data_IF_509483269749
#
_entry.id   IF_509483269749
#
_cell.length_a   1.000
_cell.length_b   1.000
_cell.length_c   1.000
_cell.angle_alpha   90.00
_cell.angle_beta   90.00
_cell.angle_gamma   90.00
#
_symmetry.space_group_name_H-M   'P 1'
#
loop_
_entity.id
_entity.type
_entity.pdbx_description
1 polymer ?
#
# COMPACT_ATOMS: atom_id res chain seq x y z
N UNK A 1 -9.83 22.66 -13.04
CA UNK A 1 -8.78 22.17 -13.89
C UNK A 1 -8.65 22.67 -15.05
N UNK A 2 -9.63 23.48 -15.60
CA UNK A 2 -9.68 24.37 -17.14
C UNK A 2 -8.48 25.71 -16.79
N UNK A 3 -8.39 26.32 -15.82
CA UNK A 3 -7.60 27.31 -15.24
C UNK A 3 -6.65 27.41 -15.22
N UNK A 4 -5.92 26.27 -14.91
CA UNK A 4 -4.67 25.29 -14.84
C UNK A 4 -3.55 25.46 -16.01
N UNK A 5 -5.00 24.66 -17.18
CA UNK A 5 -3.84 24.30 -18.06
C UNK A 5 -3.95 25.78 -19.15
N UNK A 6 -4.69 26.75 -19.03
CA UNK A 6 -5.03 28.18 -19.66
C UNK A 6 -3.59 28.93 -18.94
N UNK A 7 -3.16 28.76 -18.01
CA UNK A 7 -2.21 29.89 -17.19
C UNK A 7 -0.82 29.47 -17.88
N UNK A 8 -0.53 27.77 -17.98
CA UNK A 8 0.51 26.98 -18.82
C UNK A 8 0.81 27.51 -19.94
N UNK A 9 -0.79 27.50 -21.02
CA UNK A 9 -0.92 27.40 -22.25
C UNK A 9 -0.19 28.77 -22.69
N UNK A 10 -0.65 29.90 -21.88
CA UNK A 10 -0.09 31.67 -22.02
C UNK A 10 1.38 31.87 -21.73
N UNK A 11 2.13 30.67 -20.53
CA UNK A 11 3.38 31.09 -20.50
C UNK A 11 4.26 30.25 -21.30
N UNK A 12 3.46 29.26 -22.22
CA UNK A 12 3.89 28.75 -23.38
C UNK A 12 4.48 29.67 -24.60
N UNK A 13 2.99 30.43 -25.12
CA UNK A 13 2.83 30.99 -25.87
C UNK A 13 3.87 32.30 -25.38
N UNK A 14 3.67 33.13 -24.77
CA UNK A 14 5.03 33.92 -24.00
C UNK A 14 6.33 33.32 -24.47
N UNK A 15 7.11 32.69 -23.97
CA UNK A 15 7.90 32.10 -24.23
C UNK A 15 8.45 32.03 -25.58
N UNK A 16 7.18 31.31 -26.88
CA UNK A 16 7.61 31.14 -27.98
C UNK A 16 7.39 32.54 -28.64
N UNK A 17 6.79 33.58 -28.39
CA UNK A 17 7.17 35.05 -28.50
C UNK A 17 8.58 35.72 -28.06
N UNK A 18 8.78 34.93 -26.86
CA UNK A 18 9.98 36.03 -26.42
C UNK A 18 11.69 35.60 -27.57
N UNK A 19 11.08 34.16 -27.85
CA UNK A 19 12.23 33.84 -28.56
C UNK A 19 12.91 33.34 -29.64
N UNK A 20 11.14 34.42 -30.81
CA UNK A 20 11.44 34.87 -32.04
C UNK A 20 11.43 36.19 -32.79
N UNK A 21 12.16 36.85 -31.79
CA UNK A 21 12.22 38.35 -31.97
C UNK A 21 13.94 38.43 -32.43
N UNK A 22 13.88 38.58 -33.93
CA UNK A 22 14.90 39.07 -34.67
C UNK A 22 14.92 39.71 -35.20
N UNK A 23 13.89 40.64 -35.37
CA UNK A 23 13.83 41.99 -36.07
C UNK A 23 13.00 43.22 -35.04
N UNK A 24 12.83 43.10 -33.90
CA UNK A 24 12.11 43.64 -33.25
C UNK A 24 13.34 44.59 -32.07
N UNK A 25 12.38 45.90 -32.30
CA UNK A 25 12.88 47.10 -31.37
C UNK A 25 13.35 46.94 -29.74
N UNK A 26 13.86 47.81 -29.23
CA UNK A 26 14.68 47.26 -27.76
C UNK A 26 13.48 47.43 -27.21
N UNK A 27 12.24 48.44 -27.31
CA UNK A 27 11.18 48.61 -26.41
C UNK A 27 10.67 47.15 -26.42
N UNK A 28 9.83 46.47 -27.53
CA UNK A 28 9.18 45.08 -28.02
C UNK A 28 9.88 44.05 -26.67
N UNK A 29 11.27 44.05 -27.04
CA UNK A 29 12.18 43.15 -26.10
C UNK A 29 11.74 43.32 -24.68
N UNK A 30 11.93 43.98 -24.01
CA UNK A 30 12.02 44.77 -23.03
C UNK A 30 10.17 44.18 -22.70
N UNK A 31 8.81 44.60 -23.11
CA UNK A 31 8.06 44.03 -22.85
C UNK A 31 7.79 42.79 -22.79
N UNK A 32 7.99 41.89 -24.20
CA UNK A 32 8.56 40.87 -24.33
C UNK A 32 8.81 39.87 -23.22
N UNK A 33 9.95 40.41 -22.52
CA UNK A 33 10.27 39.73 -21.87
C UNK A 33 9.69 39.96 -20.04
N UNK A 34 8.90 40.99 -19.60
CA UNK A 34 8.39 41.57 -18.90
C UNK A 34 6.93 40.68 -18.74
N UNK A 35 6.12 40.38 -20.20
CA UNK A 35 5.00 39.52 -19.83
C UNK A 35 5.47 37.86 -19.79
N UNK A 36 6.73 38.16 -19.98
CA UNK A 36 7.32 36.11 -20.17
C UNK A 36 7.18 36.20 -18.29
N UNK A 37 8.39 36.89 -17.87
CA UNK A 37 8.26 37.16 -15.99
C UNK A 37 6.72 37.09 -15.48
N UNK A 38 5.98 37.70 -16.36
CA UNK A 38 4.47 38.00 -15.49
C UNK A 38 4.08 36.35 -15.62
N UNK A 39 3.88 36.05 -16.74
CA UNK A 39 2.67 34.54 -16.86
C UNK A 39 4.01 33.28 -15.79
N UNK A 40 5.66 33.78 -15.94
CA UNK A 40 6.02 32.61 -15.06
C UNK A 40 5.34 32.81 -13.21
N UNK A 41 5.40 34.26 -13.17
CA UNK A 41 4.70 34.33 -11.97
C UNK A 41 3.24 34.13 -11.51
N UNK A 42 2.68 34.43 -12.48
CA UNK A 42 1.19 33.06 -12.23
C UNK A 42 1.25 32.12 -12.19
N UNK A 43 1.76 31.27 -13.28
CA UNK A 43 2.06 29.93 -12.78
C UNK A 43 2.60 29.70 -11.84
N UNK A 44 3.23 30.12 -10.95
CA UNK A 44 3.91 29.80 -9.23
C UNK A 44 2.72 29.94 -8.59
N UNK A 45 2.03 31.38 -8.80
CA UNK A 45 1.11 31.59 -7.79
C UNK A 45 -0.35 30.47 -7.91
N UNK A 46 -0.46 29.77 -8.76
CA UNK A 46 -1.55 28.41 -9.24
C UNK A 46 -0.90 27.40 -9.02
N UNK A 47 0.68 27.10 -8.67
CA UNK A 47 0.97 25.54 -8.45
C UNK A 47 0.55 26.07 -6.57
N UNK A 48 0.87 27.15 -5.96
CA UNK A 48 1.10 27.46 -4.87
C UNK A 48 -0.40 27.71 -3.91
N UNK A 49 -1.52 27.81 -4.60
CA UNK A 49 -2.91 27.87 -4.63
C UNK A 49 -3.37 26.18 -4.93
N UNK A 50 -3.06 25.66 -5.76
CA UNK A 50 -3.35 24.13 -5.80
C UNK A 50 -2.78 23.74 -4.86
N UNK A 51 -1.53 23.74 -4.06
CA UNK A 51 -1.35 22.88 -3.45
C UNK A 51 -2.00 23.57 -1.57
N UNK A 52 -2.39 24.43 -1.53
CA UNK A 52 -2.72 25.34 -0.19
C UNK A 52 -4.39 24.13 -0.56
N UNK A 53 -5.18 24.53 -1.72
CA UNK A 53 -6.50 23.46 -2.05
C UNK A 53 -5.87 21.82 -1.35
N UNK A 54 -5.13 21.35 -1.99
CA UNK A 54 -4.94 20.04 -1.38
C UNK A 54 -4.68 19.97 -0.12
N UNK A 55 -3.60 20.63 0.71
CA UNK A 55 -3.79 20.53 1.39
C UNK A 55 -5.16 20.55 2.31
N UNK A 56 -5.94 21.95 2.58
CA UNK A 56 -7.37 22.12 3.03
C UNK A 56 -7.95 20.76 2.66
N UNK A 57 -8.77 19.91 1.77
CA UNK A 57 -9.49 18.90 1.16
C UNK A 57 -9.33 18.23 2.17
N UNK A 58 -7.63 17.60 2.48
CA UNK A 58 -7.28 16.36 3.19
C UNK A 58 -7.82 16.85 4.89
N UNK A 59 -7.52 18.35 4.99
CA UNK A 59 -7.67 18.64 6.79
C UNK A 59 -9.21 18.40 6.89
N UNK A 60 -9.86 18.80 5.91
CA UNK A 60 -11.45 19.11 6.00
C UNK A 60 -11.89 17.61 5.86
N UNK A 61 -11.78 16.88 5.20
CA UNK A 61 -11.84 15.29 5.41
C UNK A 61 -11.41 14.67 6.54
N UNK A 62 -9.92 14.86 7.24
CA UNK A 62 -10.10 14.46 8.72
C UNK A 62 -10.68 15.06 9.48
N UNK A 63 -11.12 16.35 9.67
CA UNK A 63 -11.65 17.20 10.71
C UNK A 63 -13.00 16.33 10.65
N UNK A 64 -14.17 16.15 9.29
CA UNK A 64 -14.72 15.03 9.19
C UNK A 64 -15.27 14.06 9.50
N UNK A 65 -13.82 12.97 9.27
CA UNK A 65 -13.75 11.60 10.09
C UNK A 65 -13.92 12.17 11.68
N UNK A 66 -13.18 13.27 12.03
CA UNK A 66 -13.12 13.27 13.81
C UNK A 66 -14.59 13.35 14.33
N UNK A 67 -15.09 14.19 13.67
CA UNK A 67 -16.70 14.49 14.02
C UNK A 67 -17.43 13.77 13.90
N UNK A 68 -17.46 12.81 12.94
CA UNK A 68 -17.55 11.53 12.80
C UNK A 68 -17.78 10.17 13.77
N UNK A 69 -16.36 10.57 14.20
CA UNK A 69 -15.94 9.24 15.44
C UNK A 69 -16.41 10.22 16.87
N UNK A 70 -16.16 11.30 17.04
CA UNK A 70 -16.80 12.33 18.39
C UNK A 70 -18.83 11.90 18.09
N UNK A 71 -19.18 11.88 17.34
CA UNK A 71 -20.75 11.25 17.57
C UNK A 71 -20.86 9.99 18.02
N UNK A 72 -19.82 8.94 17.79
CA UNK A 72 -19.74 7.90 18.34
C UNK A 72 -19.08 7.72 19.84
N UNK A 73 -18.75 8.53 20.61
CA UNK A 73 -18.01 9.02 22.28
C UNK A 73 -18.95 9.51 22.24
N UNK A 74 -20.01 10.71 21.99
CA UNK A 74 -20.91 11.19 22.84
C UNK A 74 -22.19 9.82 23.28
N UNK A 75 -21.49 8.71 24.27
CA UNK A 75 -22.34 8.10 24.75
C UNK A 75 -22.81 8.56 25.55
N UNK A 76 -24.52 8.52 26.00
CA UNK A 76 -25.28 8.88 26.89
C UNK A 76 -24.23 8.69 28.58
N UNK A 77 -23.92 9.25 29.23
CA UNK A 77 -23.48 9.50 30.64
C UNK A 77 -24.56 8.30 31.46
N UNK A 78 -24.81 7.05 31.02
CA UNK A 78 -25.54 5.82 31.80
C UNK A 78 -24.55 5.32 32.55
N UNK A 79 -24.38 5.18 33.92
CA UNK A 79 -23.98 4.04 34.33
C UNK A 79 -23.97 2.66 34.46
N UNK A 80 -25.10 2.03 33.48
CA UNK A 80 -25.30 1.06 32.94
C UNK A 80 -24.97 0.51 32.43
N UNK A 81 -23.75 0.29 31.88
CA UNK A 81 -22.89 -0.48 30.79
C UNK A 81 -23.03 -1.96 31.46
N UNK A 82 -23.76 -3.02 30.39
CA UNK A 82 -23.64 -4.19 30.97
C UNK A 82 -21.83 -4.75 31.33
N UNK A 83 -21.82 -5.38 32.40
CA UNK A 83 -20.29 -5.86 32.50
C UNK A 83 -20.13 -6.73 31.47
N UNK A 84 -19.10 -6.16 30.56
CA UNK A 84 -18.69 -7.42 29.32
C UNK A 84 -18.28 -8.96 30.27
N UNK A 85 -19.06 -9.40 29.85
CA UNK A 85 -19.40 -11.20 30.72
C UNK A 85 -17.89 -11.72 29.96
N UNK A 86 -17.33 -11.89 30.83
CA UNK A 86 -15.88 -12.82 30.94
C UNK A 86 -15.45 -12.97 29.66
N UNK A 87 -14.55 -12.56 28.71
CA UNK A 87 -14.36 -13.25 27.26
C UNK A 87 -13.55 -14.85 27.72
N UNK A 88 -14.45 -15.60 27.40
CA UNK A 88 -13.74 -17.27 27.55
C UNK A 88 -12.21 -16.79 27.28
N UNK A 89 -11.16 -17.25 28.17
CA UNK A 89 -9.90 -17.02 28.25
C UNK A 89 -10.09 -18.05 26.43
N UNK A 90 -9.33 -18.17 25.48
CA UNK A 90 -9.05 -19.02 24.01
C UNK A 90 -7.40 -19.54 24.75
N UNK A 91 -8.28 -20.74 25.46
CA UNK A 91 -7.16 -21.81 25.86
C UNK A 91 -6.50 -21.96 24.61
N UNK A 92 -5.50 -22.19 23.97
CA UNK A 92 -4.74 -22.08 23.07
C UNK A 92 -3.35 -23.39 23.98
N UNK A 93 -3.71 -24.03 22.88
CA UNK A 93 -2.27 -25.65 23.81
C UNK A 93 -1.01 -24.84 23.10
N UNK A 94 -0.34 -24.19 24.41
CA UNK A 94 1.12 -24.36 23.97
C UNK A 94 1.76 -25.39 23.58
N UNK A 95 1.71 -26.53 24.23
CA UNK A 95 2.47 -28.04 23.78
C UNK A 95 3.01 -28.51 22.60
N UNK A 96 3.96 -28.77 22.12
CA UNK A 96 4.29 -29.49 21.21
C UNK A 96 3.74 -30.30 20.87
N UNK A 97 3.41 -30.41 19.38
CA UNK A 97 2.23 -31.24 18.69
C UNK A 97 2.55 -32.65 18.56
N UNK A 98 1.63 -33.62 18.85
CA UNK A 98 1.56 -34.87 18.70
C UNK A 98 1.70 -35.31 17.21
N UNK A 99 2.36 -36.82 17.34
CA UNK A 99 2.70 -37.41 16.08
C UNK A 99 1.46 -37.11 15.31
N UNK A 100 0.31 -37.64 15.71
CA UNK A 100 -0.89 -38.08 15.05
C UNK A 100 -1.79 -36.67 14.19
N UNK A 101 -1.43 -35.71 15.65
CA UNK A 101 -1.87 -33.94 14.83
C UNK A 101 -0.88 -33.65 13.49
N UNK A 102 0.40 -33.94 13.68
CA UNK A 102 1.28 -33.95 12.71
C UNK A 102 0.96 -34.62 11.40
N UNK A 103 0.39 -35.94 11.14
CA UNK A 103 0.01 -36.95 10.22
C UNK A 103 -1.55 -36.05 9.71
N UNK A 104 -1.88 -35.72 10.37
CA UNK A 104 -3.40 -35.14 10.36
C UNK A 104 -3.49 -33.89 9.44
N UNK A 105 -2.16 -33.16 9.84
CA UNK A 105 -2.31 -31.65 9.25
C UNK A 105 -1.19 -32.26 7.67
N UNK A 106 -0.57 -32.95 7.77
CA UNK A 106 0.56 -33.54 6.58
C UNK A 106 -1.27 -33.88 5.89
N UNK A 107 -1.76 -34.54 5.83
CA UNK A 107 -2.80 -34.80 4.72
C UNK A 107 -4.03 -34.11 4.55
N UNK A 108 -3.85 -32.89 5.54
CA UNK A 108 -5.07 -32.28 5.05
C UNK A 108 -4.28 -30.88 4.20
N UNK A 109 -3.03 -30.91 4.43
CA UNK A 109 -1.98 -30.13 3.48
C UNK A 109 -2.42 -30.14 1.97
N UNK A 110 -2.76 -28.46 1.26
CA UNK A 110 -2.71 -29.18 -0.30
C UNK A 110 -1.72 -28.96 -1.35
N UNK A 111 -1.65 -29.86 -2.44
CA UNK A 111 -1.30 -30.11 -3.52
C UNK A 111 -0.72 -28.92 -3.81
N UNK A 112 -0.26 -28.60 -4.96
CA UNK A 112 0.71 -27.70 -5.82
C UNK A 112 1.08 -26.63 -4.85
N UNK A 113 1.36 -26.45 -3.76
CA UNK A 113 1.48 -25.13 -3.04
C UNK A 113 3.23 -25.09 -3.86
N UNK A 114 3.05 -23.67 -3.74
CA UNK A 114 4.88 -22.71 -4.05
C UNK A 114 5.91 -23.46 -3.45
N UNK A 115 6.57 -23.64 -3.76
CA UNK A 115 7.85 -24.26 -3.09
C UNK A 115 8.95 -23.19 -2.28
N UNK A 116 9.55 -23.16 -0.62
CA UNK A 116 10.03 -21.73 -0.28
C UNK A 116 11.36 -21.86 -0.49
N UNK A 117 12.42 -21.32 -0.19
CA UNK A 117 13.73 -21.11 -0.51
C UNK A 117 14.35 -22.44 -0.39
N UNK A 118 14.35 -23.18 0.05
CA UNK A 118 14.61 -24.50 -0.07
C UNK A 118 13.97 -26.15 -0.85
N UNK A 119 13.77 -25.10 -1.62
CA UNK A 119 12.11 -25.95 -3.11
C UNK A 119 12.13 -27.16 -2.54
N UNK A 120 11.55 -27.43 -1.20
CA UNK A 120 10.84 -28.54 -0.69
C UNK A 120 9.25 -27.94 -0.93
N UNK A 121 8.88 -28.77 -1.74
CA UNK A 121 7.06 -28.53 -1.78
C UNK A 121 6.16 -29.91 -1.12
N UNK A 122 5.10 -29.29 -0.77
CA UNK A 122 4.07 -29.61 -0.14
C UNK A 122 3.80 -31.51 -0.45
N UNK A 123 4.03 -31.22 -2.07
CA UNK A 123 3.80 -32.49 -2.95
C UNK A 123 4.99 -33.51 -2.77
N UNK A 124 6.66 -33.28 -1.97
CA UNK A 124 7.64 -33.97 -1.64
C UNK A 124 7.02 -34.89 0.09
N UNK A 125 6.65 -33.48 1.10
CA UNK A 125 5.97 -33.77 2.06
C UNK A 125 5.11 -35.13 2.24
N UNK A 126 3.81 -35.41 1.16
CA UNK A 126 3.12 -35.81 1.01
C UNK A 126 3.47 -37.20 0.49
N UNK A 127 4.36 -37.07 -0.46
CA UNK A 127 4.89 -38.49 -0.78
C UNK A 127 5.03 -39.83 0.14
N UNK A 128 6.02 -39.09 1.47
CA UNK A 128 6.19 -40.28 2.93
C UNK A 128 5.50 -39.52 4.35
N UNK A 129 4.28 -39.12 4.04
CA UNK A 129 4.05 -39.14 5.52
C UNK A 129 4.42 -39.41 6.73
N UNK A 130 5.08 -40.78 6.70
CA UNK A 130 5.33 -41.02 8.07
C UNK A 130 6.71 -40.72 8.39
N UNK A 131 7.70 -40.60 7.59
CA UNK A 131 8.96 -40.37 7.28
C UNK A 131 8.79 -38.73 7.23
N UNK A 132 8.11 -37.88 6.64
CA UNK A 132 7.75 -36.94 7.06
C UNK A 132 7.45 -36.38 8.60
N UNK A 133 6.50 -36.80 9.10
CA UNK A 133 5.75 -36.79 10.55
C UNK A 133 6.64 -36.87 11.41
N UNK A 134 7.84 -37.93 11.30
CA UNK A 134 8.63 -38.32 12.27
C UNK A 134 10.20 -37.73 12.26
N UNK A 135 10.28 -36.67 11.18
CA UNK A 135 11.35 -35.51 10.46
C UNK A 135 11.01 -34.42 11.52
N UNK A 136 9.27 -34.24 11.27
CA UNK A 136 8.68 -32.91 11.91
C UNK A 136 8.69 -33.45 13.33
N UNK A 137 8.45 -34.67 13.58
CA UNK A 137 8.43 -34.86 15.86
C UNK A 137 9.94 -34.32 16.26
N UNK A 138 10.87 -34.98 15.50
CA UNK A 138 12.28 -34.46 15.95
C UNK A 138 12.53 -33.07 15.84
N UNK A 139 12.05 -32.25 14.89
CA UNK A 139 12.49 -30.69 14.86
C UNK A 139 11.31 -29.96 15.94
N UNK A 140 9.92 -30.34 15.99
CA UNK A 140 9.92 -29.51 17.05
C UNK A 140 10.03 -30.23 18.92
N UNK A 141 10.48 -31.29 18.75
CA UNK A 141 11.06 -31.74 20.01
C UNK A 141 12.36 -30.68 20.68
N UNK A 142 12.95 -30.03 20.11
CA UNK A 142 14.16 -29.53 19.75
C UNK A 142 13.64 -28.18 20.36
N UNK A 143 12.58 -27.44 20.45
CA UNK A 143 12.32 -26.19 20.59
C UNK A 143 13.03 -25.20 19.81
N UNK A 144 14.16 -24.86 18.54
CA UNK A 144 14.39 -23.83 18.34
C UNK A 144 13.89 -23.67 17.44
N UNK A 145 14.22 -22.12 17.68
CA UNK A 145 13.14 -21.71 15.81
C UNK A 145 14.37 -21.46 14.71
N UNK A 146 14.54 -21.61 13.80
CA UNK A 146 15.40 -21.52 12.91
C UNK A 146 15.82 -19.79 12.81
N UNK A 147 16.95 -19.04 12.88
CA UNK A 147 16.97 -17.77 12.74
C UNK A 147 16.39 -17.14 11.39
N UNK A 148 16.31 -17.80 10.25
CA UNK A 148 15.66 -17.64 8.78
C UNK A 148 14.59 -17.56 9.04
N UNK A 149 13.65 -17.79 9.66
CA UNK A 149 12.02 -17.88 9.92
C UNK A 149 11.56 -16.43 9.83
N UNK A 150 12.91 -15.61 9.97
CA UNK A 150 12.97 -14.29 9.64
C UNK A 150 12.64 -14.01 8.09
N UNK A 151 13.43 -14.48 7.56
CA UNK A 151 13.70 -14.57 6.10
C UNK A 151 12.19 -15.05 4.79
N UNK A 152 11.86 -14.64 3.98
CA UNK A 152 11.20 -15.04 3.22
C UNK A 152 11.16 -14.52 1.69
N UNK A 153 10.98 -15.35 0.93
CA UNK A 153 10.81 -15.53 -0.87
C UNK A 153 9.42 -14.57 -1.54
N UNK A 154 9.76 -12.89 -1.69
CA UNK A 154 8.22 -12.47 -2.54
C UNK A 154 8.23 -12.57 -3.70
N UNK A 155 7.64 -13.71 -3.99
CA UNK A 155 7.23 -13.63 -5.60
C UNK A 155 6.26 -13.08 -5.87
N UNK A 156 6.18 -12.00 -7.19
CA UNK A 156 5.49 -11.18 -7.59
C UNK A 156 4.69 -12.05 -8.13
N UNK A 157 3.42 -12.48 -7.61
CA UNK A 157 2.10 -13.18 -9.04
C UNK A 157 1.21 -12.19 -8.86
N UNK A 158 1.06 -12.35 -11.09
CA UNK A 158 0.39 -11.27 -11.65
C UNK A 158 -0.97 -11.73 -11.40
N UNK A 159 -2.19 -10.74 -11.53
CA UNK A 159 -3.37 -10.65 -11.40
C UNK A 159 -3.88 -11.23 -12.55
N UNK A 160 -4.96 -11.75 -12.67
CA UNK A 160 -5.32 -13.03 -13.78
C UNK A 160 -5.82 -11.70 -14.65
N UNK A 161 -6.44 -10.79 -14.97
CA UNK A 161 -6.68 -9.80 -16.17
C UNK A 161 -5.43 -9.49 -16.93
N UNK A 162 -4.00 -9.32 -16.13
CA UNK A 162 -3.40 -8.61 -16.76
C UNK A 162 -2.32 -10.21 -17.63
N UNK A 163 -2.60 -11.41 -17.09
CA UNK A 163 -2.02 -12.32 -17.73
C UNK A 163 -2.51 -12.71 -19.23
N UNK A 164 -3.99 -12.62 -18.77
CA UNK A 164 -4.63 -13.42 -20.03
C UNK A 164 -4.39 -12.22 -21.64
N UNK A 165 -4.32 -10.87 -21.39
CA UNK A 165 -4.09 -9.27 -22.00
C UNK A 165 -2.24 -9.79 -22.95
N UNK A 166 -1.26 -10.18 -21.81
CA UNK A 166 0.15 -10.74 -21.92
C UNK A 166 0.14 -11.78 -23.05
N UNK A 167 -0.80 -12.72 -23.41
CA UNK A 167 -0.78 -13.88 -24.10
C UNK A 167 -1.62 -13.41 -25.80
N UNK A 168 -1.54 -11.88 -25.87
CA UNK A 168 -1.63 -12.08 -26.96
C UNK A 168 -0.51 -11.18 -27.91
#
# INVERSE_FOLDING_TARGET
MVEQSFVVENRTEAKNKNSRIEHEGQADKKQNQKEYSECIMAVRRSIRKDKRNSVETIASCAQEAADKNDKMNTLPDNTDLPEILDVPEMQMNTQAPSREQICQALQELKWGKAAGNHMITADVLKIDINIATDMMLFLFSEEKFPGNWTEGIITKVPKKEIYENAKT
#
